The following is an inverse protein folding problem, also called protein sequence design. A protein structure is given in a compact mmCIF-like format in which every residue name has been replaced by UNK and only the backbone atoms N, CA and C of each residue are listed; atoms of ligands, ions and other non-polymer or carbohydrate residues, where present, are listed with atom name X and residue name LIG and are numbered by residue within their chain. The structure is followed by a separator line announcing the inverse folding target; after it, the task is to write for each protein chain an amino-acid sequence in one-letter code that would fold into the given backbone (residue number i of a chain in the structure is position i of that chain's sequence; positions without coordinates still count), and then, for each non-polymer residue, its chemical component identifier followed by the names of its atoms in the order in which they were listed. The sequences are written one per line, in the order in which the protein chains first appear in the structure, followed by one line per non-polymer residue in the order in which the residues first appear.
data_IF_969886011440
#
_entry.id   IF_969886011440
#
_cell.length_a   1.000
_cell.length_b   1.000
_cell.length_c   1.000
_cell.angle_alpha   90.00
_cell.angle_beta   90.00
_cell.angle_gamma   90.00
#
_symmetry.space_group_name_H-M   'P 1'
#
loop_
_entity.id
_entity.type
_entity.pdbx_description
1 polymer ?
#
# COMPACT_ATOMS: atom_id res chain seq x y z
N UNK A 1 18.95 -3.00 -4.70
CA UNK A 1 18.51 -2.09 -3.13
C UNK A 1 19.95 -1.10 -3.17
N UNK A 2 21.10 -1.62 -3.54
CA UNK A 2 22.11 -0.64 -3.45
C UNK A 2 21.95 0.51 -3.99
N UNK A 3 21.57 0.96 -5.55
CA UNK A 3 21.66 1.80 -6.40
C UNK A 3 20.62 2.83 -6.45
N UNK A 4 19.64 2.14 -6.20
CA UNK A 4 18.30 3.29 -6.04
C UNK A 4 17.70 4.05 -4.84
N UNK A 5 18.28 3.12 -3.89
CA UNK A 5 17.66 4.04 -2.43
C UNK A 5 16.82 3.23 -1.82
N UNK A 6 16.68 2.52 -0.42
CA UNK A 6 15.19 2.04 -0.12
C UNK A 6 14.32 2.82 -0.03
N UNK A 7 14.29 4.05 0.65
CA UNK A 7 13.05 4.95 0.09
C UNK A 7 12.35 5.46 -1.02
N UNK A 8 13.47 5.53 -2.18
CA UNK A 8 13.12 5.83 -3.80
C UNK A 8 11.80 4.44 -4.22
N UNK A 9 12.65 3.66 -3.65
CA UNK A 9 11.78 2.57 -4.48
C UNK A 9 10.24 2.17 -3.16
N UNK A 10 10.43 2.62 -1.79
CA UNK A 10 9.51 2.44 -1.46
C UNK A 10 8.30 3.79 -1.99
N UNK A 11 8.90 4.72 -2.20
CA UNK A 11 7.84 5.89 -2.99
C UNK A 11 7.41 5.50 -4.42
N UNK A 12 8.11 4.87 -5.57
CA UNK A 12 7.99 4.38 -6.23
C UNK A 12 6.89 3.30 -5.98
N UNK A 13 6.66 2.48 -5.40
CA UNK A 13 6.04 1.34 -4.82
C UNK A 13 4.48 1.70 -4.82
N UNK A 14 4.52 2.99 -3.78
CA UNK A 14 3.17 3.44 -3.79
C UNK A 14 2.67 4.09 -4.65
N UNK A 15 3.62 4.90 -5.53
CA UNK A 15 2.55 5.59 -6.46
C UNK A 15 2.22 4.67 -7.56
N UNK A 16 3.41 3.25 -8.19
CA UNK A 16 2.45 2.43 -9.35
C UNK A 16 1.32 1.49 -8.12
N UNK A 17 1.36 1.69 -6.80
CA UNK A 17 -0.24 0.76 -6.27
C UNK A 17 -1.18 1.77 -6.27
N UNK A 18 -0.79 3.39 -5.94
CA UNK A 18 -2.16 4.53 -5.99
C UNK A 18 -2.48 4.16 -7.84
N UNK A 19 -1.78 4.26 -8.59
CA UNK A 19 -1.98 4.41 -10.12
C UNK A 19 -2.86 3.24 -10.50
N UNK A 20 -2.07 1.72 -9.96
CA UNK A 20 -3.33 0.39 -10.81
C UNK A 20 -4.40 0.39 -9.29
N UNK A 21 -4.58 0.87 -8.52
CA UNK A 21 -5.84 1.47 -7.83
C UNK A 21 -6.87 2.47 -8.43
N UNK A 22 -6.29 3.56 -8.81
CA UNK A 22 -7.28 4.13 -9.87
C UNK A 22 -7.91 3.60 -10.97
N UNK A 23 -6.52 2.69 -11.76
CA UNK A 23 -6.99 1.83 -12.83
C UNK A 23 -7.99 1.50 -12.80
N UNK A 24 -8.19 0.64 -11.80
CA UNK A 24 -9.33 -0.55 -11.37
C UNK A 24 -10.62 0.28 -11.16
N UNK A 25 -10.50 1.11 -9.98
CA UNK A 25 -11.74 1.83 -9.62
C UNK A 25 -12.37 2.31 -11.23
N UNK A 26 -11.54 3.04 -12.32
CA UNK A 26 -12.04 3.70 -13.39
C UNK A 26 -12.62 2.46 -14.15
N UNK A 27 -12.39 1.08 -14.17
CA UNK A 27 -12.79 -0.04 -14.68
C UNK A 27 -14.19 -0.24 -14.40
N UNK A 28 -14.01 0.00 -12.74
CA UNK A 28 -15.42 -0.38 -11.95
C UNK A 28 -16.45 0.41 -12.22
N UNK A 29 -16.15 1.70 -12.14
CA UNK A 29 -17.27 3.04 -12.67
C UNK A 29 -18.10 3.08 -13.78
N UNK A 30 -16.51 1.98 -14.93
CA UNK A 30 -16.74 3.37 -16.69
C UNK A 30 -16.85 1.62 -17.69
N UNK A 31 -16.36 0.89 -16.72
CA UNK A 31 -16.40 -0.72 -17.52
C UNK A 31 -17.16 -0.99 -17.53
N UNK A 32 -17.40 -2.53 -18.12
CA UNK A 32 -18.44 -3.16 -18.15
C UNK A 32 -18.64 -4.10 -16.90
N UNK A 33 -20.24 -4.32 -16.31
CA UNK A 33 -20.38 -4.68 -15.34
C UNK A 33 -21.28 -6.19 -15.22
N UNK A 34 -21.00 -7.16 -14.53
CA UNK A 34 -19.45 -7.92 -14.39
C UNK A 34 -18.37 -7.88 -14.77
N UNK A 35 -17.18 -7.15 -14.01
CA UNK A 35 -15.97 -7.11 -14.64
C UNK A 35 -14.91 -8.24 -15.62
N UNK A 36 -15.14 -8.05 -16.77
CA UNK A 36 -14.50 -9.80 -17.13
C UNK A 36 -13.60 -10.16 -16.71
N UNK A 37 -13.78 -11.38 -15.83
CA UNK A 37 -12.90 -12.18 -15.39
C UNK A 37 -11.48 -11.98 -15.62
N UNK A 38 -10.72 -12.07 -16.78
CA UNK A 38 -9.21 -11.62 -16.95
C UNK A 38 -8.92 -10.28 -16.67
N UNK A 39 -9.51 -9.87 -16.69
CA UNK A 39 -9.30 -7.86 -16.44
C UNK A 39 -9.37 -8.11 -14.16
N UNK A 40 -10.15 -8.61 -14.14
CA UNK A 40 -10.14 -8.47 -12.66
C UNK A 40 -9.04 -9.33 -12.57
N UNK A 41 -8.47 -10.40 -12.83
CA UNK A 41 -7.82 -11.13 -12.10
C UNK A 41 -6.07 -10.76 -13.05
N UNK A 42 -5.79 -9.97 -13.63
CA UNK A 42 -4.66 -8.74 -14.22
C UNK A 42 -4.78 -7.59 -12.99
N UNK A 43 -5.92 -7.24 -13.04
CA UNK A 43 -5.88 -5.91 -11.89
C UNK A 43 -5.59 -6.39 -10.66
N UNK A 44 -6.04 -7.71 -9.73
CA UNK A 44 -5.81 -8.32 -8.60
C UNK A 44 -4.57 -8.64 -8.56
N UNK A 45 -4.04 -9.38 -9.46
CA UNK A 45 -2.59 -9.90 -9.27
C UNK A 45 -1.40 -8.84 -9.48
N UNK A 46 -2.15 -7.69 -10.41
CA UNK A 46 -0.86 -5.98 -10.15
C UNK A 46 -1.00 -5.87 -8.83
N UNK A 47 -2.22 -5.61 -8.08
CA UNK A 47 -2.14 -5.03 -6.92
C UNK A 47 -1.72 -5.79 -6.06
N UNK A 48 -1.93 -7.21 -5.87
CA UNK A 48 -1.46 -8.18 -4.66
C UNK A 48 0.46 -7.86 -4.77
N UNK A 49 1.02 -8.12 -6.22
CA UNK A 49 2.26 -7.89 -7.00
C UNK A 49 2.80 -6.60 -5.78
N UNK A 50 2.07 -5.24 -6.18
CA UNK A 50 2.29 -4.25 -5.41
C UNK A 50 2.03 -3.67 -3.96
N UNK A 51 1.38 -4.40 -3.75
CA UNK A 51 1.28 -5.11 -1.96
C UNK A 51 2.01 -5.81 -1.38
N UNK A 52 2.55 -7.03 -1.61
CA UNK A 52 3.67 -7.56 -1.64
C UNK A 52 5.15 -6.75 -1.23
N UNK A 53 5.28 -5.88 -2.09
CA UNK A 53 6.42 -4.79 -2.69
C UNK A 53 6.51 -4.28 -1.60
N UNK A 54 5.70 -3.05 -1.27
CA UNK A 54 4.96 -2.04 -0.61
C UNK A 54 5.75 -2.50 0.91
N UNK A 55 4.91 -3.74 1.37
CA UNK A 55 4.77 -4.32 2.66
C UNK A 55 6.26 -4.50 2.79
N UNK A 56 6.75 -5.26 2.06
CA UNK A 56 8.61 -5.53 2.36
C UNK A 56 9.19 -4.58 2.72
N UNK A 57 9.26 -3.70 1.40
CA UNK A 57 9.94 -2.17 1.95
C UNK A 57 9.63 -1.35 2.72
N UNK A 58 8.22 -1.02 3.09
CA UNK A 58 8.10 0.14 4.23
C UNK A 58 8.47 -0.74 5.70
N UNK A 59 7.94 -2.16 5.94
CA UNK A 59 8.66 -2.99 7.07
C UNK A 59 10.36 -2.97 7.39
N UNK A 60 11.11 -2.56 6.29
CA UNK A 60 12.33 -2.55 6.33
C UNK A 60 12.94 -1.51 6.70
N UNK A 61 12.10 0.06 6.05
CA UNK A 61 12.42 1.42 6.37
C UNK A 61 11.58 1.29 7.81
N UNK A 62 10.63 0.56 8.45
CA UNK A 62 10.61 1.27 9.39
C UNK A 62 11.20 0.58 10.63
N UNK A 63 12.09 -0.59 10.27
CA UNK A 63 12.83 -1.27 11.33
C UNK A 63 14.00 -0.73 11.46
N UNK A 64 14.71 -0.25 10.04
CA UNK A 64 15.93 0.69 10.04
C UNK A 64 16.07 1.36 11.47
N UNK A 65 16.17 2.19 12.08
CA UNK A 65 16.35 3.23 12.97
C UNK A 65 16.11 2.05 14.40
N UNK A 66 15.26 1.14 14.27
CA UNK A 66 15.03 0.30 15.22
C UNK A 66 15.85 -1.07 15.67
N UNK A 67 16.86 -1.51 14.96
CA UNK A 67 17.97 -2.46 15.13
C UNK A 67 18.28 -2.62 16.23
N UNK A 68 18.08 -2.42 17.53
CA UNK A 68 18.61 -2.42 18.59
C UNK A 68 17.74 -2.77 19.59
N UNK A 69 16.39 -3.09 19.15
CA UNK A 69 15.05 -3.31 19.87
C UNK A 69 14.34 -4.07 18.70
N UNK A 70 14.93 -5.14 17.91
CA UNK A 70 14.68 -5.39 16.35
C UNK A 70 13.15 -6.73 16.89
N UNK A 71 13.58 -7.25 17.99
CA UNK A 71 12.29 -8.35 18.63
C UNK A 71 10.85 -7.47 18.87
N UNK A 72 11.55 -6.62 20.12
CA UNK A 72 10.30 -5.80 20.34
C UNK A 72 9.26 -4.82 19.29
N UNK A 73 10.10 -4.52 18.47
CA UNK A 73 9.65 -3.50 17.11
C UNK A 73 8.96 -4.05 15.86
N UNK A 74 9.59 -5.19 16.02
CA UNK A 74 9.09 -6.60 14.97
C UNK A 74 7.24 -6.71 15.74
N UNK A 75 7.38 -7.16 16.99
CA UNK A 75 5.99 -7.41 17.85
C UNK A 75 4.99 -6.58 17.38
N UNK A 76 5.11 -4.97 17.58
CA UNK A 76 4.53 -4.00 17.67
C UNK A 76 4.06 -3.27 16.44
N UNK A 77 4.86 -3.34 15.67
CA UNK A 77 4.67 -3.39 13.94
C UNK A 77 3.64 -4.60 13.45
N UNK A 78 3.90 -5.74 13.69
CA UNK A 78 3.40 -7.26 13.43
C UNK A 78 1.43 -7.08 14.03
N UNK A 79 1.52 -6.41 14.96
CA UNK A 79 0.69 -6.25 16.03
C UNK A 79 -0.74 -5.20 15.54
N UNK A 80 -0.08 -3.98 15.35
CA UNK A 80 -0.45 -2.62 14.72
C UNK A 80 -1.13 -3.04 13.34
N UNK A 81 -0.16 -3.46 12.34
CA UNK A 81 -0.60 -3.88 11.19
C UNK A 81 -2.02 -5.09 11.02
N UNK A 82 -1.82 -6.05 11.83
CA UNK A 82 -3.08 -7.12 11.85
C UNK A 82 -3.78 -6.46 12.20
N UNK A 83 -4.31 -5.61 13.41
CA UNK A 83 -5.50 -5.20 14.21
C UNK A 83 -5.98 -3.71 13.00
N UNK A 84 -4.79 -3.00 12.77
CA UNK A 84 -5.43 -1.66 11.28
C UNK A 84 -6.05 -2.77 10.46
N UNK A 85 -5.39 -3.30 9.79
CA UNK A 85 -5.69 -4.47 8.52
C UNK A 85 -6.53 -4.84 8.49
N UNK A 86 -6.85 -5.82 9.94
CA UNK A 86 -8.29 -6.33 10.24
C UNK A 86 -9.64 -5.16 10.59
N UNK A 87 -9.51 -3.99 10.89
CA UNK A 87 -10.04 -3.00 11.05
C UNK A 87 -10.57 -2.03 10.14
N UNK A 88 -9.92 -2.28 8.88
CA UNK A 88 -9.94 -1.69 7.81
C UNK A 88 -10.73 -2.20 6.86
N UNK A 89 -10.31 -4.20 6.66
CA UNK A 89 -10.62 -4.53 5.73
C UNK A 89 -12.23 -5.57 6.39
N UNK A 90 -12.38 -5.73 7.31
CA UNK A 90 -13.56 -5.64 7.99
C UNK A 90 -14.55 -3.81 8.12
N UNK A 91 -14.08 -3.27 7.88
CA UNK A 91 -15.00 -2.18 7.64
C UNK A 91 -15.30 -1.66 5.91
N UNK A 92 -14.89 -1.69 5.28
CA UNK A 92 -15.14 -2.46 3.73
C UNK A 92 -15.67 -2.99 3.52
N UNK A 93 -15.34 -4.21 4.21
CA UNK A 93 -16.31 -5.38 3.69
C UNK A 93 -18.00 -5.59 4.52
N UNK A 94 -17.93 -4.65 5.61
CA UNK A 94 -19.50 -4.39 6.16
C UNK A 94 -19.51 -3.25 5.54
N UNK A 95 -19.27 -2.46 4.76
CA UNK A 95 -19.77 -1.15 4.05
C UNK A 95 -20.35 -1.76 2.77
N UNK A 96 -20.03 -2.90 2.03
CA UNK A 96 -20.67 -3.19 0.87
C UNK A 96 -21.43 -4.57 0.85
N UNK A 97 -22.68 -4.37 0.64
CA UNK A 97 -23.45 -5.27 0.47
C UNK A 97 -24.13 -5.64 -0.74
N UNK A 98 -23.29 -6.39 -1.41
CA UNK A 98 -23.48 -6.99 -2.99
C UNK A 98 -23.29 -7.78 -3.13
N UNK A 99 -23.42 -9.00 -4.67
CA UNK A 99 -22.75 -9.91 -4.75
C UNK A 99 -21.14 -10.00 -5.35
N UNK A 100 -20.37 -8.43 -5.57
CA UNK A 100 -19.56 -8.55 -5.60
C UNK A 100 -18.85 -7.16 -5.02
N UNK A 101 -18.03 -7.10 -3.95
CA UNK A 101 -17.69 -5.55 -3.34
C UNK A 101 -17.01 -5.08 -4.56
N UNK A 102 -17.10 -3.72 -4.19
CA UNK A 102 -15.92 -2.95 -5.59
C UNK A 102 -14.75 -2.51 -5.01
N UNK A 103 -13.87 -3.99 -4.96
CA UNK A 103 -12.59 -3.95 -4.26
C UNK A 103 -11.55 -2.65 -4.78
N UNK A 104 -12.01 -2.32 -5.81
CA UNK A 104 -11.47 -0.50 -6.73
C UNK A 104 -12.10 0.57 -5.48
N UNK A 105 -13.38 0.16 -5.18
CA UNK A 105 -13.46 1.46 -4.19
C UNK A 105 -13.09 1.49 -2.99
N UNK A 106 -12.95 0.23 -2.21
CA UNK A 106 -12.48 0.03 -0.69
C UNK A 106 -10.94 0.33 -1.08
N UNK A 107 -9.70 -0.24 -1.45
CA UNK A 107 -8.87 -0.02 -1.77
C UNK A 107 -7.91 1.66 -2.38
N UNK A 108 -9.06 2.20 -3.33
CA UNK A 108 -8.40 3.19 -3.30
C UNK A 108 -8.44 4.25 -2.07
N UNK A 109 -9.47 4.49 -1.41
CA UNK A 109 -8.81 5.14 0.07
C UNK A 109 -7.80 5.28 0.71
N UNK A 110 -7.68 3.56 1.17
CA UNK A 110 -6.25 2.92 1.60
C UNK A 110 -5.44 3.44 0.81
N UNK A 111 -4.97 3.59 -0.19
CA UNK A 111 -3.86 4.01 -0.94
C UNK A 111 -3.57 5.57 -0.85
N UNK A 112 -4.50 6.49 -0.61
CA UNK A 112 -4.28 7.74 -0.66
C UNK A 112 -3.87 8.13 0.70
N UNK A 113 -4.73 7.45 1.55
CA UNK A 113 -4.27 7.45 2.94
C UNK A 113 -3.13 6.98 3.50
N UNK A 114 -2.32 6.00 2.83
CA UNK A 114 -1.24 5.61 3.10
C UNK A 114 -0.28 7.14 2.30
N UNK A 115 -0.59 7.71 1.24
CA UNK A 115 0.12 8.45 0.97
C UNK A 115 0.92 9.16 1.45
N UNK A 116 -1.25 9.84 1.99
CA UNK A 116 -1.11 10.82 3.29
C UNK A 116 0.26 10.86 4.48
N UNK A 117 0.14 9.39 4.99
CA UNK A 117 1.24 8.95 5.28
C UNK A 117 2.77 9.49 5.41
N UNK A 118 2.86 9.13 4.29
CA UNK A 118 4.09 8.86 3.78
C UNK A 118 4.90 10.49 3.25
N UNK A 119 3.99 11.72 3.32
CA UNK A 119 3.50 12.57 3.12
C UNK A 119 4.09 13.25 4.50
N UNK A 120 3.54 12.93 5.62
CA UNK A 120 3.69 13.56 6.49
C UNK A 120 5.00 13.00 7.23
N UNK A 121 5.34 11.71 7.31
CA UNK A 121 6.41 11.24 7.66
C UNK A 121 7.83 11.70 7.10
N UNK A 122 7.73 11.41 5.71
CA UNK A 122 9.04 12.70 4.88
C UNK A 122 8.65 14.05 4.89
N UNK A 123 7.75 14.89 5.70
CA UNK A 123 7.82 16.07 5.92
C UNK A 123 7.67 16.42 4.18
N UNK A 124 6.81 15.67 3.29
CA UNK A 124 6.43 16.50 1.86
C UNK A 124 7.66 16.17 0.92
N UNK A 125 8.87 15.57 1.47
CA UNK A 125 10.03 15.52 0.74
C UNK A 125 10.08 14.06 -0.10
N UNK A 126 9.20 13.78 -1.01
CA UNK A 126 9.50 12.24 -1.58
C UNK A 126 10.78 12.18 -2.09
N UNK A 127 11.32 11.33 -2.72
CA UNK A 127 12.48 10.69 -3.33
C UNK A 127 13.91 11.50 -2.80
N UNK A 128 13.52 12.27 -1.95
CA UNK A 128 15.12 12.40 -1.33
C UNK A 128 16.06 11.51 -0.44
N UNK A 129 17.10 11.36 -0.35
CA UNK A 129 18.01 10.61 0.30
C UNK A 129 18.11 11.54 1.94
N UNK A 130 17.64 10.84 2.89
CA UNK A 130 17.71 11.25 4.35
C UNK A 130 19.30 11.28 4.65
N UNK A 131 20.46 10.75 4.35
CA UNK A 131 21.96 10.60 4.33
C UNK A 131 22.48 12.08 3.96
N UNK A 132 22.88 13.16 4.53
CA UNK A 132 24.08 13.78 4.48
C UNK A 132 25.28 13.03 3.63
N UNK A 133 26.16 13.41 2.48
CA UNK A 133 26.85 12.95 2.10
C UNK A 133 28.01 12.89 3.49
N UNK A 134 28.43 11.85 3.69
CA UNK A 134 29.55 11.82 4.38
C UNK A 134 30.94 11.76 3.46
#
# INVERSE_FOLDING_TARGET
VGRFGMRRLSHASLVGFIIVNTIWLLVQLYGPQPTPFPVFICLFGLAMFQFGWIGSNFNSLAMEPLGHVAGTASSVLGFTSTIGGGAIGGGIGQAFHGPAPPMGIGYFPVAFLGLGFVLIAEKGRLFQPHNPAV
#
